data_IF_878938607514
#
_entry.id   IF_878938607514
#
_cell.length_a   1.000
_cell.length_b   1.000
_cell.length_c   1.000
_cell.angle_alpha   90.00
_cell.angle_beta   90.00
_cell.angle_gamma   90.00
#
_symmetry.space_group_name_H-M   'P 1'
#
loop_
_entity.id
_entity.type
_entity.pdbx_description
1 polymer ?
#
# COMPACT_ATOMS: atom_id res chain seq x y z
N UNK A 1 -63.32 -31.58 11.35
CA UNK A 1 -62.34 -32.18 9.81
C UNK A 1 -61.62 -30.98 9.34
N UNK A 2 -60.48 -31.53 9.57
CA UNK A 2 -59.65 -30.57 9.01
C UNK A 2 -59.40 -30.46 7.42
N UNK A 3 -59.21 -29.78 6.73
CA UNK A 3 -59.10 -29.32 5.37
C UNK A 3 -57.78 -28.83 5.26
N UNK A 4 -57.00 -30.04 4.82
CA UNK A 4 -55.65 -30.27 4.44
C UNK A 4 -55.66 -28.97 2.93
N UNK A 5 -55.08 -27.60 3.33
CA UNK A 5 -54.81 -27.00 1.88
C UNK A 5 -53.86 -27.61 0.96
N UNK A 6 -53.68 -28.17 0.07
CA UNK A 6 -52.61 -28.64 -0.79
C UNK A 6 -52.47 -27.16 -1.64
N UNK A 7 -50.52 -27.21 -1.41
CA UNK A 7 -49.82 -26.29 -2.40
C UNK A 7 -50.26 -26.16 -3.84
N UNK A 8 -50.41 -25.38 -4.65
CA UNK A 8 -50.69 -24.98 -5.84
C UNK A 8 -49.62 -24.91 -6.85
N UNK A 9 -49.22 -25.82 -7.58
CA UNK A 9 -48.05 -25.84 -8.42
C UNK A 9 -47.68 -24.56 -8.74
N UNK A 10 -48.44 -23.75 -9.24
CA UNK A 10 -48.22 -22.57 -9.85
C UNK A 10 -47.00 -21.45 -8.33
N UNK A 11 -47.82 -21.83 -7.22
CA UNK A 11 -47.23 -21.45 -5.92
C UNK A 11 -45.43 -21.72 -5.70
N UNK A 12 -45.67 -22.87 -6.12
CA UNK A 12 -44.15 -23.26 -5.62
C UNK A 12 -43.45 -23.01 -6.76
N UNK A 13 -43.95 -23.07 -8.39
CA UNK A 13 -42.97 -22.19 -9.22
C UNK A 13 -42.46 -20.93 -8.96
N UNK A 14 -43.73 -19.94 -8.34
CA UNK A 14 -43.31 -18.34 -8.48
C UNK A 14 -42.44 -18.39 -7.27
N UNK A 15 -42.56 -19.30 -6.01
CA UNK A 15 -41.29 -19.30 -5.06
C UNK A 15 -40.38 -19.66 -5.30
N UNK A 16 -39.80 -20.99 -6.08
CA UNK A 16 -38.68 -20.84 -6.43
C UNK A 16 -37.95 -19.93 -7.45
N UNK A 17 -38.78 -19.19 -7.98
CA UNK A 17 -38.01 -17.99 -8.94
C UNK A 17 -37.93 -16.76 -8.23
N UNK A 18 -38.83 -16.40 -6.63
CA UNK A 18 -38.71 -15.08 -5.97
C UNK A 18 -37.43 -15.85 -5.25
N UNK A 19 -36.82 -16.76 -4.87
CA UNK A 19 -35.92 -17.33 -4.51
C UNK A 19 -34.49 -17.47 -4.92
N UNK A 20 -34.63 -17.60 -6.03
CA UNK A 20 -33.54 -17.77 -7.15
C UNK A 20 -32.92 -15.97 -7.32
N UNK A 21 -33.79 -15.25 -7.54
CA UNK A 21 -33.39 -14.11 -7.80
C UNK A 21 -33.17 -13.48 -6.23
N UNK A 22 -33.30 -13.98 -4.88
CA UNK A 22 -33.21 -13.54 -3.87
C UNK A 22 -31.58 -14.14 -3.52
N UNK A 23 -31.12 -14.92 -4.09
CA UNK A 23 -29.96 -15.68 -3.86
C UNK A 23 -28.98 -15.35 -4.95
N UNK A 24 -29.26 -14.99 -6.13
CA UNK A 24 -28.16 -13.94 -6.87
C UNK A 24 -28.16 -12.99 -6.53
N UNK A 25 -28.92 -12.20 -5.84
CA UNK A 25 -28.57 -10.73 -5.45
C UNK A 25 -27.62 -10.96 -4.09
N UNK A 26 -27.85 -12.14 -3.26
CA UNK A 26 -27.04 -12.09 -1.93
C UNK A 26 -25.89 -12.91 -3.12
N UNK A 27 -25.65 -13.67 -3.52
CA UNK A 27 -24.22 -13.48 -4.27
C UNK A 27 -23.47 -12.04 -4.91
N UNK A 28 -23.95 -11.56 -5.29
CA UNK A 28 -23.76 -10.25 -5.49
C UNK A 28 -23.08 -9.26 -5.00
N UNK A 29 -24.13 -9.39 -3.66
CA UNK A 29 -23.75 -8.66 -2.66
C UNK A 29 -22.16 -9.29 -1.83
N UNK A 30 -22.06 -10.73 -2.23
CA UNK A 30 -20.83 -11.31 -1.55
C UNK A 30 -19.73 -10.99 -2.24
N UNK A 31 -19.97 -10.83 -3.18
CA UNK A 31 -18.92 -10.82 -4.10
C UNK A 31 -18.14 -9.55 -3.97
N UNK A 32 -19.08 -8.20 -3.69
CA UNK A 32 -18.83 -6.94 -3.58
C UNK A 32 -18.14 -6.72 -2.29
N UNK A 33 -18.68 -7.75 -1.20
CA UNK A 33 -17.95 -7.49 0.27
C UNK A 33 -16.42 -7.73 0.30
N UNK A 34 -16.11 -8.72 -0.50
CA UNK A 34 -15.45 -9.69 -0.64
C UNK A 34 -14.23 -8.54 -1.42
N UNK A 35 -14.64 -7.72 -2.37
CA UNK A 35 -13.47 -7.20 -3.00
C UNK A 35 -13.03 -5.87 -1.72
N UNK A 36 -14.41 -5.28 -1.10
CA UNK A 36 -13.89 -4.10 -0.07
C UNK A 36 -12.68 -4.95 0.98
N UNK A 37 -13.00 -5.75 1.10
CA UNK A 37 -12.29 -6.58 2.51
C UNK A 37 -10.78 -7.06 1.50
N UNK A 38 -10.54 -7.18 0.70
CA UNK A 38 -9.09 -7.35 0.04
C UNK A 38 -8.40 -6.15 -0.29
N UNK A 39 -9.04 -4.92 -0.70
CA UNK A 39 -8.92 -3.61 -0.79
C UNK A 39 -8.59 -2.99 0.71
N UNK A 40 -9.06 -3.50 1.53
CA UNK A 40 -8.65 -3.06 3.11
C UNK A 40 -7.70 -3.83 3.71
N UNK A 41 -7.16 -4.83 2.94
CA UNK A 41 -5.96 -5.71 3.41
C UNK A 41 -4.77 -4.83 3.04
N UNK A 42 -5.22 -4.26 1.65
CA UNK A 42 -4.26 -3.92 0.73
C UNK A 42 -3.67 -2.80 1.54
N UNK A 43 -4.16 -2.15 1.86
CA UNK A 43 -4.25 -0.72 2.45
C UNK A 43 -3.37 -1.04 3.96
N UNK A 44 -3.68 -1.95 4.72
CA UNK A 44 -2.84 -2.17 5.87
C UNK A 44 -1.64 -2.76 5.71
N UNK A 45 -1.58 -3.03 4.21
CA UNK A 45 -0.28 -4.14 3.82
C UNK A 45 0.09 -2.61 3.80
N UNK A 46 0.18 -1.88 3.02
CA UNK A 46 1.24 -0.87 2.42
C UNK A 46 1.17 0.12 3.42
N UNK A 47 -0.15 0.43 4.83
CA UNK A 47 0.88 0.83 5.35
C UNK A 47 1.56 0.37 7.06
N UNK A 48 2.18 -0.90 6.92
CA UNK A 48 3.14 -2.01 7.48
C UNK A 48 3.94 -1.27 7.05
N UNK A 49 4.35 -1.64 5.64
CA UNK A 49 5.60 -1.32 4.31
C UNK A 49 6.16 -0.12 4.54
N UNK A 50 5.12 0.94 4.73
CA UNK A 50 5.44 2.74 4.96
C UNK A 50 5.69 2.76 6.47
N UNK A 51 5.61 1.90 7.40
CA UNK A 51 5.98 2.38 8.51
C UNK A 51 7.24 1.39 9.09
N UNK A 52 7.31 0.50 8.02
CA UNK A 52 9.12 -0.64 8.03
C UNK A 52 9.98 0.34 7.33
N UNK A 53 9.39 1.25 6.21
CA UNK A 53 10.45 1.93 5.48
C UNK A 53 11.20 2.95 6.46
N UNK A 54 10.13 3.71 7.22
CA UNK A 54 10.49 5.03 7.88
C UNK A 54 11.64 4.77 9.28
N UNK A 55 10.60 3.00 9.54
CA UNK A 55 11.94 2.76 11.09
C UNK A 55 13.18 2.07 10.76
N UNK A 56 13.57 1.90 9.32
CA UNK A 56 14.64 1.00 8.58
C UNK A 56 15.57 2.98 8.13
N UNK A 57 14.61 3.87 7.98
CA UNK A 57 15.21 4.81 7.46
C UNK A 57 15.99 5.48 8.90
N UNK A 58 15.32 5.43 10.07
CA UNK A 58 16.12 6.09 11.35
C UNK A 58 17.10 5.27 11.82
N UNK A 59 17.18 3.90 11.54
CA UNK A 59 18.37 2.88 11.78
C UNK A 59 19.91 3.46 11.00
N UNK A 60 19.53 4.27 10.01
CA UNK A 60 20.90 4.50 9.01
C UNK A 60 20.48 6.15 8.59
N UNK A 61 19.96 6.90 9.75
CA UNK A 61 19.50 8.38 9.68
C UNK A 61 20.78 9.14 8.85
N UNK A 62 21.74 8.58 9.68
CA UNK A 62 23.09 9.71 9.52
C UNK A 62 23.64 9.32 7.76
N UNK A 63 23.36 8.54 7.66
CA UNK A 63 24.12 7.69 6.02
C UNK A 63 22.83 8.41 4.97
N UNK A 64 21.77 8.62 5.40
CA UNK A 64 20.72 9.17 4.42
C UNK A 64 20.98 10.63 4.52
N UNK A 65 21.72 11.57 5.57
CA UNK A 65 21.85 12.88 6.01
C UNK A 65 23.27 13.12 5.56
N UNK A 66 24.00 12.16 5.41
CA UNK A 66 25.71 13.05 4.91
C UNK A 66 25.96 11.76 4.01
N UNK A 67 25.57 11.94 2.83
CA UNK A 67 26.35 10.91 1.44
C UNK A 67 27.41 11.86 0.96
N UNK A 68 28.69 11.17 1.33
CA UNK A 68 29.70 11.28 0.59
C UNK A 68 30.04 10.50 -0.69
N UNK A 69 30.55 11.24 -1.63
CA UNK A 69 30.98 10.51 -3.12
C UNK A 69 31.26 9.15 -3.13
N UNK A 70 32.11 8.46 -2.14
CA UNK A 70 32.51 7.61 -2.25
C UNK A 70 31.06 6.21 -2.11
N UNK A 71 30.23 7.08 -0.96
CA UNK A 71 29.14 5.93 -0.82
C UNK A 71 27.83 5.63 -1.72
N UNK A 72 28.03 6.15 -2.71
CA UNK A 72 26.80 5.94 -4.18
C UNK A 72 26.54 4.31 -4.08
N UNK A 73 27.50 3.56 -3.76
CA UNK A 73 27.01 1.78 -4.24
C UNK A 73 26.71 1.14 -2.88
N UNK A 74 27.01 2.36 -1.36
CA UNK A 74 26.23 1.55 -0.32
C UNK A 74 25.05 2.17 -0.30
N UNK A 75 24.48 3.51 -0.61
CA UNK A 75 23.60 4.10 -0.57
C UNK A 75 22.40 3.18 -1.41
N UNK A 76 23.35 2.64 -2.36
CA UNK A 76 22.22 1.47 -3.72
C UNK A 76 21.49 0.69 -2.42
N UNK A 77 22.49 -0.04 -2.10
CA UNK A 77 21.99 -1.32 -0.97
C UNK A 77 21.09 -1.01 -0.14
N UNK A 78 21.46 0.52 0.79
CA UNK A 78 20.51 1.11 2.07
C UNK A 78 19.07 1.09 1.42
N UNK A 79 19.05 1.90 0.44
CA UNK A 79 17.66 2.35 -0.54
C UNK A 79 16.70 1.38 -0.83
N UNK A 80 17.97 -0.15 -1.49
CA UNK A 80 16.81 -1.12 -1.85
C UNK A 80 16.49 -2.15 -0.35
N UNK A 81 16.98 -2.01 1.07
CA UNK A 81 16.39 -2.24 1.96
C UNK A 81 15.24 -1.27 2.26
N UNK A 82 15.20 -0.40 1.98
CA UNK A 82 13.67 0.75 2.41
C UNK A 82 12.55 -0.13 1.60
N UNK A 83 12.72 -1.00 0.36
CA UNK A 83 11.38 -0.91 -0.58
C UNK A 83 11.25 -2.45 0.18
N UNK A 84 9.96 -2.68 -0.21
CA UNK A 84 8.94 -3.67 0.17
C UNK A 84 9.13 -4.96 -0.47
N UNK A 85 9.68 -6.16 0.05
CA UNK A 85 9.96 -7.66 -0.47
C UNK A 85 8.42 -8.35 -1.16
N UNK A 86 7.63 -7.49 -1.07
CA UNK A 86 6.11 -8.41 -1.71
C UNK A 86 6.13 -7.29 -3.32
N UNK A 87 6.75 -7.63 -4.50
CA UNK A 87 6.68 -7.25 -5.72
C UNK A 87 5.64 -6.20 -5.95
N UNK A 88 4.15 -6.50 -5.43
CA UNK A 88 2.65 -5.86 -5.90
C UNK A 88 3.13 -4.95 -4.76
N UNK A 89 3.87 -4.20 -4.32
CA UNK A 89 3.79 -2.98 -3.45
C UNK A 89 4.97 -2.43 -3.95
N UNK A 90 5.27 -0.67 -4.93
CA UNK A 90 5.99 0.05 -5.00
C UNK A 90 5.95 1.43 -4.08
N UNK A 91 7.66 1.38 -3.61
CA UNK A 91 7.48 2.55 -2.87
C UNK A 91 8.49 3.44 -3.16
N UNK A 92 7.87 4.83 -3.72
CA UNK A 92 8.55 5.91 -3.48
C UNK A 92 9.12 6.43 -2.58
N UNK A 93 10.18 7.57 -2.36
CA UNK A 93 10.28 8.40 -1.12
C UNK A 93 10.24 9.70 -1.75
N UNK A 94 9.82 10.32 -1.20
CA UNK A 94 10.05 12.24 -1.64
C UNK A 94 10.65 12.87 -0.52
N UNK A 95 11.75 13.60 -0.86
CA UNK A 95 12.24 14.28 -2.18
C UNK A 95 13.25 12.59 -2.65
N UNK A 96 13.44 13.05 -4.45
CA UNK A 96 13.86 11.95 -5.31
C UNK A 96 15.07 11.64 -4.83
N UNK A 97 16.25 12.46 -4.11
CA UNK A 97 17.38 12.47 -3.88
C UNK A 97 17.36 11.06 -3.02
N UNK A 98 16.51 10.32 -2.50
CA UNK A 98 16.64 8.86 -1.53
C UNK A 98 16.01 8.06 -2.57
N UNK A 99 15.45 8.65 -3.30
CA UNK A 99 15.37 7.22 -4.80
C UNK A 99 16.61 6.84 -5.31
N UNK A 100 16.76 7.99 -5.86
CA UNK A 100 18.38 7.88 -6.44
C UNK A 100 19.36 8.59 -6.10
N UNK A 101 20.45 7.73 -5.26
CA UNK A 101 21.72 7.91 -4.68
C UNK A 101 22.31 8.79 -5.36
N UNK A 102 22.62 9.20 -6.65
CA UNK A 102 22.80 10.08 -7.73
C UNK A 102 23.18 10.96 -7.67
N UNK A 103 21.92 11.82 -7.17
CA UNK A 103 21.03 12.76 -7.13
C UNK A 103 20.84 14.00 -5.39
N UNK A 104 22.09 12.64 -4.61
CA UNK A 104 22.17 12.83 -3.33
C UNK A 104 23.41 14.15 -3.14
N UNK A 105 22.25 15.59 -3.66
CA UNK A 105 23.91 16.95 -3.34
C UNK A 105 23.37 17.67 -1.97
N UNK A 106 24.07 17.29 -1.45
CA UNK A 106 24.50 18.11 0.28
C UNK A 106 23.51 18.80 0.65
N UNK A 107 22.39 18.50 1.05
CA UNK A 107 21.38 19.36 2.10
C UNK A 107 20.66 18.80 2.89
N UNK A 108 21.45 19.19 4.43
CA UNK A 108 21.05 18.80 5.51
C UNK A 108 20.02 19.39 6.38
N UNK A 109 19.13 20.34 5.57
CA UNK A 109 17.88 20.54 5.46
C UNK A 109 16.82 20.57 5.95
N UNK A 110 16.79 19.46 5.04
CA UNK A 110 15.53 18.73 4.64
C UNK A 110 15.01 17.59 5.85
N UNK A 111 14.24 17.96 6.78
CA UNK A 111 13.60 16.87 7.98
C UNK A 111 12.60 15.81 7.57
N UNK A 112 11.94 16.80 6.60
CA UNK A 112 10.55 15.83 6.33
C UNK A 112 10.67 15.42 5.25
N UNK A 113 10.47 13.81 5.03
CA UNK A 113 10.39 12.40 4.36
C UNK A 113 8.93 12.32 3.89
N UNK A 114 8.67 11.90 2.41
CA UNK A 114 7.53 11.65 2.49
C UNK A 114 7.63 10.10 1.72
N UNK A 115 6.79 9.00 1.96
CA UNK A 115 6.80 8.07 1.73
C UNK A 115 5.43 7.27 1.36
N UNK A 116 5.49 7.29 -0.35
CA UNK A 116 4.08 6.72 -0.63
C UNK A 116 4.25 5.42 -1.38
N UNK A 117 3.44 4.64 -0.63
CA UNK A 117 3.18 3.02 -0.96
C UNK A 117 2.21 3.25 -1.89
N UNK A 118 2.48 2.42 -3.20
CA UNK A 118 1.26 1.95 -4.34
C UNK A 118 1.27 0.60 -4.20
N UNK A 119 -0.08 0.53 -4.76
CA UNK A 119 -0.35 -0.97 -5.16
C UNK A 119 -0.75 -1.29 -6.53
N UNK A 120 -0.64 -2.13 -7.61
CA UNK A 120 -1.92 -2.21 -8.75
C UNK A 120 -3.04 -2.98 -8.36
N UNK A 121 -3.91 -2.27 -8.59
CA UNK A 121 -5.47 -3.22 -8.72
C UNK A 121 -5.64 -3.51 -9.87
N UNK A 122 -5.18 -4.49 -10.44
CA UNK A 122 -6.11 -5.49 -11.56
C UNK A 122 -7.25 -4.84 -12.20
N UNK A 123 -8.15 -4.86 -11.71
CA UNK A 123 -9.40 -4.64 -11.80
C UNK A 123 -9.82 -3.26 -12.06
N UNK A 124 -9.12 -2.24 -11.78
CA UNK A 124 -8.74 -1.03 -12.51
C UNK A 124 -8.23 -0.61 -13.29
N UNK A 125 -8.96 -0.45 -14.53
CA UNK A 125 -8.37 -0.37 -16.13
C UNK A 125 -7.98 0.63 -16.45
N UNK A 126 -7.65 1.58 -15.74
CA UNK A 126 -7.12 3.11 -15.82
C UNK A 126 -6.27 3.33 -14.81
N UNK A 127 -5.20 3.54 -15.26
CA UNK A 127 -3.72 3.80 -14.52
C UNK A 127 -3.52 4.53 -14.06
N UNK A 128 -4.46 5.64 -14.44
CA UNK A 128 -4.91 7.35 -13.73
C UNK A 128 -5.35 6.88 -12.60
N UNK A 129 -6.51 6.56 -12.44
CA UNK A 129 -7.19 6.05 -11.32
C UNK A 129 -6.95 5.25 -9.94
N UNK A 130 -6.24 4.00 -10.71
CA UNK A 130 -5.67 3.22 -10.29
C UNK A 130 -4.30 3.96 -8.84
N UNK A 131 -3.53 4.44 -9.81
CA UNK A 131 -2.71 5.04 -8.97
C UNK A 131 -2.99 5.93 -7.80
N UNK A 132 -4.22 6.91 -8.00
CA UNK A 132 -4.85 7.78 -7.53
C UNK A 132 -5.06 6.94 -5.76
N UNK A 133 -5.99 5.71 -6.66
CA UNK A 133 -7.09 5.43 -5.50
C UNK A 133 -5.96 4.13 -4.54
N UNK A 134 -5.12 3.61 -5.26
CA UNK A 134 -4.04 2.88 -4.27
C UNK A 134 -3.21 3.32 -4.05
N UNK A 135 -2.91 4.27 -3.22
CA UNK A 135 -1.80 4.49 -2.63
C UNK A 135 -1.82 5.12 -1.40
N UNK A 136 -0.92 4.57 -0.43
CA UNK A 136 -0.82 6.00 1.09
C UNK A 136 0.24 6.54 1.00
N UNK A 137 0.26 7.72 1.62
CA UNK A 137 1.52 8.65 1.97
C UNK A 137 1.73 8.74 3.19
N UNK A 138 2.94 8.70 3.42
CA UNK A 138 3.07 9.00 5.54
C UNK A 138 4.67 9.79 5.36
N UNK A 139 4.16 11.12 5.99
CA UNK A 139 5.34 11.72 6.16
C UNK A 139 5.79 11.81 7.70
N UNK A 140 7.39 11.69 7.75
CA UNK A 140 8.09 11.70 8.78
C UNK A 140 8.88 13.17 8.68
N UNK A 141 9.03 13.08 9.78
CA UNK A 141 10.07 14.68 9.98
C UNK A 141 11.23 14.07 10.70
N UNK A 142 12.55 14.05 10.34
CA UNK A 142 13.81 13.38 11.17
C UNK A 142 14.55 14.51 11.69
N UNK A 143 14.89 14.06 12.77
CA UNK A 143 15.99 14.50 13.23
C UNK A 143 17.66 14.89 12.55
N UNK A 144 18.12 16.37 12.80
CA UNK A 144 19.25 16.76 12.04
C UNK A 144 20.35 15.78 12.75
N UNK A 145 21.34 14.97 12.34
CA UNK A 145 22.06 14.22 12.86
C UNK A 145 23.45 14.99 12.46
N UNK A 146 24.15 15.77 13.33
CA UNK A 146 25.40 16.52 12.49
C UNK A 146 26.25 15.30 12.43
N UNK A 147 27.25 15.69 11.32
CA UNK A 147 28.41 15.05 10.91
C UNK A 147 29.36 14.77 11.59
N UNK A 148 29.28 13.08 11.65
CA UNK A 148 30.17 12.54 12.86
C UNK A 148 31.55 13.05 12.25
N UNK A 149 32.82 12.98 12.86
CA UNK A 149 34.04 13.40 12.73
C UNK A 149 34.76 11.53 12.17
N UNK A 150 34.23 10.99 12.14
CA UNK A 150 34.55 9.83 11.60
C UNK A 150 32.76 9.23 10.80
N UNK A 151 32.71 8.67 9.64
CA UNK A 151 32.02 8.60 8.54
C UNK A 151 31.03 7.38 8.91
N UNK A 152 29.44 7.63 9.14
CA UNK A 152 28.71 7.07 9.63
C UNK A 152 28.94 5.63 9.20
N UNK A 153 28.91 4.76 10.50
CA UNK A 153 29.38 3.50 10.10
C UNK A 153 28.39 2.82 10.74
#
# INVERSE_FOLDING_TARGET
>A
MRIEKGFSLIEVMVSIVIAGVALLGLAGAQLKSLQFANNSFNYTLALVHGQNAIERMWTDLCYFQHVDQDLVTKSKEKVARLHPVDDRFTLTISPDRYNDPALITSRPDQRDVMFTVSWDDSRIQNDTINNALNQITLVASYVYVPTPTNNCN
#
